data_IF_698873507513
#
_entry.id   IF_698873507513
#
_cell.length_a   1.000
_cell.length_b   1.000
_cell.length_c   1.000
_cell.angle_alpha   90.00
_cell.angle_beta   90.00
_cell.angle_gamma   90.00
#
_symmetry.space_group_name_H-M   'P 1'
#
loop_
_entity.id
_entity.type
_entity.pdbx_description
1 polymer ?
#
# COMPACT_ATOMS: atom_id res chain seq x y z
N UNK A 1 -1.19 0.41 8.19
CA UNK A 1 -2.29 1.09 8.53
C UNK A 1 -3.60 1.60 7.75
N UNK A 2 -3.51 1.86 6.29
CA UNK A 2 -4.18 2.05 5.12
C UNK A 2 -4.64 0.52 4.29
N UNK A 3 -5.53 0.55 3.51
CA UNK A 3 -6.01 -0.70 2.49
C UNK A 3 -4.94 -0.05 1.21
N UNK A 4 -4.30 -1.05 0.44
CA UNK A 4 -3.59 -0.42 -0.31
C UNK A 4 -4.90 -0.02 -1.36
N UNK A 5 -5.77 -0.79 -1.79
CA UNK A 5 -6.51 -0.16 -2.78
C UNK A 5 -6.71 1.44 -2.52
N UNK A 6 -7.16 1.79 -1.32
CA UNK A 6 -7.36 3.46 -1.29
C UNK A 6 -6.50 4.42 -1.17
N UNK A 7 -4.74 3.72 -1.25
CA UNK A 7 -3.85 4.53 -1.72
C UNK A 7 -3.57 4.54 -2.78
N UNK A 8 -3.87 3.43 -3.43
CA UNK A 8 -3.70 3.39 -5.10
C UNK A 8 -4.68 3.99 -6.03
N UNK A 9 -5.95 4.38 -5.56
CA UNK A 9 -7.01 5.97 -5.78
C UNK A 9 -6.45 7.10 -5.17
N UNK A 10 -5.94 6.89 -4.34
CA UNK A 10 -5.67 8.75 -3.87
C UNK A 10 -4.41 8.96 -4.85
N UNK A 11 -3.39 8.09 -4.53
CA UNK A 11 -2.02 8.83 -5.53
C UNK A 11 -2.23 8.33 -7.10
N UNK A 12 -3.08 7.40 -7.59
CA UNK A 12 -3.73 7.51 -8.90
C UNK A 12 -4.45 8.72 -9.42
N UNK A 13 -5.25 8.98 -8.16
CA UNK A 13 -5.73 10.35 -8.78
C UNK A 13 -4.90 12.07 -9.20
N UNK A 14 -4.01 11.70 -8.16
CA UNK A 14 -2.77 12.70 -7.86
C UNK A 14 -2.08 12.43 -8.91
N UNK A 15 -1.81 11.17 -9.52
CA UNK A 15 -0.63 11.21 -11.01
C UNK A 15 -1.83 11.42 -12.17
N UNK A 16 -2.91 11.21 -12.04
CA UNK A 16 -3.36 11.23 -12.89
C UNK A 16 -3.96 13.40 -13.43
N UNK A 17 -3.93 13.89 -12.22
CA UNK A 17 -3.65 15.17 -12.15
C UNK A 17 -2.29 15.91 -12.33
N UNK A 18 -1.84 15.20 -12.55
CA UNK A 18 -0.22 15.98 -11.86
C UNK A 18 1.21 14.82 -12.31
N UNK A 19 0.71 14.62 -13.95
CA UNK A 19 1.48 13.46 -14.40
C UNK A 19 2.93 13.72 -14.60
N UNK A 20 4.03 12.68 -14.53
CA UNK A 20 5.14 12.68 -13.75
C UNK A 20 5.85 13.49 -12.36
N UNK A 21 4.83 13.89 -11.56
CA UNK A 21 5.12 14.72 -10.45
C UNK A 21 5.10 14.05 -9.30
N UNK A 22 4.46 12.44 -9.11
CA UNK A 22 4.24 11.80 -7.98
C UNK A 22 4.90 10.82 -7.75
N UNK A 23 5.56 10.71 -6.44
CA UNK A 23 6.15 9.12 -6.23
C UNK A 23 5.36 8.90 -4.65
N UNK A 24 5.58 7.70 -4.85
CA UNK A 24 5.16 6.93 -3.76
C UNK A 24 5.95 6.53 -2.23
N UNK A 25 6.12 7.07 -1.23
CA UNK A 25 7.01 6.70 -0.39
C UNK A 25 6.39 6.12 0.61
N UNK A 26 6.98 4.54 0.99
CA UNK A 26 6.27 3.66 1.89
C UNK A 26 7.18 3.33 2.67
N UNK A 27 6.88 3.50 4.57
CA UNK A 27 7.77 3.66 5.52
C UNK A 27 6.87 2.43 6.11
N UNK A 28 7.64 1.43 7.31
CA UNK A 28 6.66 0.54 8.35
C UNK A 28 6.35 2.05 9.04
N UNK A 29 5.03 1.85 9.91
CA UNK A 29 4.66 3.03 11.08
C UNK A 29 5.38 2.00 12.25
N UNK A 30 6.28 2.44 13.24
CA UNK A 30 6.55 1.96 14.58
C UNK A 30 5.06 1.46 15.35
N UNK A 31 4.25 0.71 14.62
CA UNK A 31 2.87 0.02 15.06
C UNK A 31 3.02 0.22 16.69
N UNK A 32 3.09 1.07 17.41
CA UNK A 32 3.21 0.59 19.10
C UNK A 32 4.40 0.08 19.78
N UNK A 33 4.43 0.66 21.43
CA UNK A 33 5.93 -0.07 21.65
C UNK A 33 5.76 -1.54 21.82
N UNK A 34 6.68 -2.45 21.71
CA UNK A 34 6.73 -4.07 21.41
C UNK A 34 5.76 -4.61 23.16
N UNK A 35 5.75 -3.36 24.24
CA UNK A 35 4.77 -4.06 25.51
C UNK A 35 3.34 -3.87 25.24
N UNK A 36 2.88 -2.71 24.51
CA UNK A 36 1.80 -2.17 24.12
C UNK A 36 1.07 -3.37 23.36
N UNK A 37 2.19 -3.82 22.22
CA UNK A 37 1.38 -4.78 21.22
C UNK A 37 1.18 -6.35 21.73
N UNK A 38 2.08 -6.24 22.68
CA UNK A 38 2.14 -8.03 23.40
C UNK A 38 1.12 -7.99 24.08
N UNK A 39 0.39 -7.11 25.01
CA UNK A 39 -0.78 -6.61 26.00
C UNK A 39 -2.05 -6.90 25.27
N UNK A 40 -2.16 -6.44 24.42
CA UNK A 40 -3.28 -6.27 23.15
C UNK A 40 -3.59 -8.17 22.72
N UNK A 41 -2.82 -8.49 22.72
CA UNK A 41 -2.57 -10.49 21.78
C UNK A 41 -3.66 -10.79 22.28
N UNK A 42 -5.18 -10.69 21.71
CA UNK A 42 -6.19 -11.08 21.85
C UNK A 42 -6.84 -11.42 20.43
N UNK A 43 -6.29 -12.02 19.76
CA UNK A 43 -6.86 -12.54 18.00
C UNK A 43 -6.30 -12.06 16.64
N UNK A 44 -5.29 -11.58 16.58
CA UNK A 44 -4.87 -11.75 14.87
C UNK A 44 -3.40 -11.92 14.47
N UNK A 45 -3.11 -13.37 15.04
CA UNK A 45 -1.68 -13.80 13.92
C UNK A 45 -1.48 -13.31 12.60
N UNK A 46 -1.12 -12.48 12.50
CA UNK A 46 -0.60 -11.89 11.20
C UNK A 46 0.81 -11.16 11.51
N UNK A 47 1.93 -11.94 11.40
CA UNK A 47 3.44 -11.39 11.34
C UNK A 47 3.20 -10.04 10.77
N UNK A 48 3.62 -9.18 11.45
CA UNK A 48 3.01 -7.72 10.66
C UNK A 48 4.76 -7.56 9.90
N UNK A 49 5.47 -8.11 9.79
CA UNK A 49 6.25 -7.68 8.85
C UNK A 49 6.07 -8.95 7.05
N UNK A 50 5.52 -9.77 7.28
CA UNK A 50 4.57 -10.61 6.07
C UNK A 50 3.24 -9.63 5.53
N UNK A 51 2.95 -8.82 6.45
CA UNK A 51 1.50 -8.29 6.25
C UNK A 51 2.10 -7.00 5.08
N UNK A 52 3.11 -5.99 5.92
CA UNK A 52 4.00 -4.83 5.41
C UNK A 52 4.48 -5.60 3.53
N UNK A 53 4.65 -6.23 3.55
CA UNK A 53 5.73 -6.80 2.32
C UNK A 53 4.51 -7.60 1.27
N UNK A 54 3.46 -7.86 1.79
CA UNK A 54 2.37 -7.96 0.54
C UNK A 54 1.35 -7.03 0.59
N UNK A 55 1.11 -6.03 1.24
CA UNK A 55 0.23 -4.60 1.38
C UNK A 55 1.10 -3.85 0.33
N UNK A 56 2.32 -3.70 0.04
CA UNK A 56 3.18 -3.54 -1.12
C UNK A 56 3.34 -3.97 -2.17
N UNK A 57 3.12 -5.72 -2.12
CA UNK A 57 2.81 -5.89 -3.80
C UNK A 57 1.48 -6.19 -4.26
N UNK A 58 0.31 -5.96 -3.53
CA UNK A 58 -1.00 -5.84 -3.66
C UNK A 58 -1.03 -4.04 -4.46
N UNK A 59 -0.33 -3.16 -3.99
CA UNK A 59 -0.35 -1.99 -3.94
C UNK A 59 0.45 -1.74 -5.26
N UNK A 60 0.83 -2.28 -5.51
CA UNK A 60 2.11 -2.39 -7.02
C UNK A 60 0.98 -3.07 -7.96
N UNK A 61 0.48 -4.01 -7.67
CA UNK A 61 -0.69 -4.96 -8.63
C UNK A 61 -1.68 -3.74 -9.18
N UNK A 62 -2.54 -2.84 -8.14
CA UNK A 62 -3.38 -1.66 -8.42
C UNK A 62 -2.85 -0.60 -9.20
N UNK A 63 -1.34 -0.23 -9.16
CA UNK A 63 -0.79 0.90 -9.68
C UNK A 63 -1.00 0.52 -11.45
N UNK A 64 -0.25 -1.21 -11.29
CA UNK A 64 0.09 -1.45 -12.28
C UNK A 64 -1.27 -1.83 -13.50
N UNK A 65 -0.72 -2.31 -14.69
CA UNK A 65 -1.50 -2.49 -15.87
C UNK A 65 -3.02 -3.37 -15.24
N UNK A 66 -4.18 -3.84 -16.00
CA UNK A 66 -4.92 -4.07 -15.37
C UNK A 66 -4.73 -5.59 -15.98
N UNK A 67 -4.72 -7.03 -15.34
CA UNK A 67 -4.36 -8.26 -15.40
C UNK A 67 -6.09 -9.12 -16.01
N UNK A 68 -5.90 -10.45 -15.99
CA UNK A 68 -7.11 -11.14 -16.76
C UNK A 68 -7.51 -11.68 -15.55
N UNK A 69 -9.20 -11.36 -15.07
CA UNK A 69 -9.45 -12.11 -14.12
C UNK A 69 -9.47 -11.46 -12.75
N UNK A 70 -8.97 -9.98 -12.90
CA UNK A 70 -9.03 -9.07 -11.71
C UNK A 70 -10.35 -8.22 -11.42
N UNK A 71 -10.82 -8.58 -10.19
CA UNK A 71 -12.08 -8.31 -9.92
C UNK A 71 -12.21 -6.71 -9.56
N UNK A 72 -11.05 -6.52 -8.61
CA UNK A 72 -10.92 -5.29 -8.02
C UNK A 72 -9.73 -4.15 -9.07
N UNK A 73 -10.61 -2.87 -9.05
CA UNK A 73 -9.67 -2.37 -9.82
C UNK A 73 -9.52 -0.69 -9.05
N UNK A 74 -8.23 -0.04 -8.91
CA UNK A 74 -8.11 1.26 -8.53
C UNK A 74 -8.44 2.09 -9.35
N UNK A 75 -9.86 2.91 -9.44
CA UNK A 75 -9.78 4.27 -10.14
C UNK A 75 -9.72 5.54 -9.19
N UNK A 76 -8.81 6.42 -10.06
CA UNK A 76 -8.16 6.68 -11.31
C UNK A 76 -6.33 6.14 -10.67
N UNK A 77 -6.24 4.88 -10.70
CA UNK A 77 -5.10 3.91 -10.19
C UNK A 77 -4.34 3.07 -11.45
N UNK A 78 -5.37 2.72 -12.09
CA UNK A 78 -4.79 1.73 -12.65
C UNK A 78 -4.12 2.07 -13.87
N UNK A 79 -3.06 1.25 -14.22
CA UNK A 79 -1.97 1.32 -15.53
C UNK A 79 -1.27 3.17 -15.03
N UNK A 80 -1.40 3.39 -14.10
CA UNK A 80 -0.73 4.81 -13.52
C UNK A 80 1.05 4.86 -13.18
N UNK A 81 1.48 3.83 -12.80
CA UNK A 81 3.19 3.26 -12.80
C UNK A 81 3.48 3.61 -11.75
N UNK A 82 2.66 4.49 -10.92
CA UNK A 82 3.78 5.72 -9.55
C UNK A 82 4.69 4.99 -9.24
N UNK A 83 6.02 5.92 -9.51
CA UNK A 83 6.67 4.68 -8.39
C UNK A 83 6.66 4.80 -7.18
N UNK A 84 7.16 3.56 -6.34
CA UNK A 84 7.17 3.19 -5.08
C UNK A 84 8.57 3.43 -4.23
N UNK A 85 8.70 3.63 -3.39
CA UNK A 85 9.95 3.76 -2.68
C UNK A 85 9.75 3.24 -1.67
N UNK A 86 10.17 2.53 -1.21
CA UNK A 86 10.90 1.92 0.61
C UNK A 86 11.72 2.80 1.04
N UNK A 87 11.32 3.01 2.35
CA UNK A 87 11.67 4.30 3.12
C UNK A 87 12.38 3.08 4.50
N UNK A 88 13.66 3.27 4.91
CA UNK A 88 14.14 2.71 5.63
C UNK A 88 14.41 3.45 6.85
N UNK A 89 14.01 2.62 8.32
CA UNK A 89 14.15 3.91 9.64
C UNK A 89 15.97 3.39 10.43
#
# INVERSE_FOLDING_TARGET
NHAPLVIAEQFGTLATLYPDRIDLGLGRAPGTDPVTMRALRRRLVQDEEDGFINDVLELQAYLGPLQPGQSVRAMPGIDTNVPLWLLGS
#
